data_IF_029509783865
#
_entry.id   IF_029509783865
#
_cell.length_a   1.000
_cell.length_b   1.000
_cell.length_c   1.000
_cell.angle_alpha   90.00
_cell.angle_beta   90.00
_cell.angle_gamma   90.00
#
_symmetry.space_group_name_H-M   'P 1'
#
loop_
_entity.id
_entity.type
_entity.pdbx_description
1 polymer ?
#
# COMPACT_ATOMS: atom_id res chain seq x y z
N UNK A 1 7.83 -41.33 39.75
CA UNK A 1 8.67 -40.30 39.80
C UNK A 1 8.24 -39.63 38.91
N UNK A 2 7.79 -38.36 39.07
CA UNK A 2 7.04 -37.68 38.40
C UNK A 2 8.06 -36.14 38.44
N UNK A 3 9.18 -36.43 37.39
CA UNK A 3 10.17 -35.08 37.07
C UNK A 3 9.18 -34.23 36.94
N UNK A 4 9.33 -32.85 37.78
CA UNK A 4 9.09 -31.40 37.67
C UNK A 4 9.33 -31.14 36.35
N UNK A 5 9.05 -31.62 35.10
CA UNK A 5 9.61 -30.26 34.55
C UNK A 5 8.71 -29.17 34.33
N UNK A 6 9.78 -28.47 34.32
CA UNK A 6 9.23 -26.45 34.46
C UNK A 6 8.91 -26.55 32.94
N UNK A 7 8.12 -25.40 33.46
CA UNK A 7 7.68 -25.26 31.86
C UNK A 7 8.51 -24.68 31.03
N UNK A 8 8.95 -25.06 29.28
CA UNK A 8 9.18 -25.00 28.52
C UNK A 8 9.08 -23.55 28.09
N UNK A 9 9.85 -22.08 28.37
CA UNK A 9 9.47 -20.92 27.48
C UNK A 9 9.71 -21.27 26.50
N UNK A 10 8.66 -20.72 25.86
CA UNK A 10 8.25 -20.47 23.84
C UNK A 10 9.12 -19.46 24.12
N UNK A 11 9.96 -18.67 24.14
CA UNK A 11 10.55 -17.17 23.69
C UNK A 11 11.72 -17.90 22.92
N UNK A 12 11.74 -17.93 21.57
CA UNK A 12 12.66 -18.14 20.82
C UNK A 12 12.31 -19.33 20.01
N UNK A 13 11.41 -20.25 20.51
CA UNK A 13 10.92 -21.64 19.95
C UNK A 13 10.23 -21.26 18.94
N UNK A 14 10.57 -21.40 17.11
CA UNK A 14 10.43 -21.33 15.76
C UNK A 14 8.86 -22.68 15.93
N UNK A 15 9.41 -24.08 15.84
CA UNK A 15 8.52 -24.99 16.16
C UNK A 15 8.77 -25.86 17.41
N UNK A 16 7.23 -26.42 17.15
CA UNK A 16 6.47 -27.69 18.53
C UNK A 16 6.25 -28.69 17.75
N UNK A 17 7.20 -29.99 18.02
CA UNK A 17 6.96 -31.32 17.71
C UNK A 17 6.31 -32.28 18.64
N UNK A 18 5.25 -32.39 18.21
CA UNK A 18 4.32 -33.48 18.88
C UNK A 18 4.60 -34.75 18.24
N UNK A 19 3.60 -35.79 18.97
CA UNK A 19 4.09 -37.16 18.39
C UNK A 19 3.85 -37.77 17.03
N UNK A 20 3.03 -36.74 16.41
CA UNK A 20 2.44 -36.64 15.52
C UNK A 20 2.59 -35.52 14.34
N UNK A 21 2.71 -34.81 14.72
CA UNK A 21 3.12 -33.55 14.05
C UNK A 21 3.91 -32.33 14.61
N UNK A 22 4.64 -31.57 13.09
CA UNK A 22 5.51 -30.33 12.85
C UNK A 22 4.55 -28.88 13.63
N UNK A 23 4.30 -28.30 14.29
CA UNK A 23 3.30 -27.21 14.72
C UNK A 23 4.27 -25.68 14.90
N UNK A 24 4.30 -25.22 13.76
CA UNK A 24 5.01 -23.67 13.69
C UNK A 24 4.35 -23.35 15.44
N UNK A 25 5.08 -22.68 16.07
CA UNK A 25 4.55 -21.88 17.17
C UNK A 25 3.74 -20.63 16.38
N UNK A 26 2.72 -20.99 17.25
CA UNK A 26 1.55 -20.60 16.94
C UNK A 26 1.77 -18.93 16.63
N UNK A 27 1.49 -18.74 15.02
CA UNK A 27 1.58 -17.28 14.59
C UNK A 27 0.30 -16.83 14.93
N UNK A 28 -0.64 -17.54 15.16
CA UNK A 28 -2.18 -17.68 15.38
C UNK A 28 -2.08 -16.62 16.61
N UNK A 29 -1.04 -16.42 17.67
CA UNK A 29 -1.31 -15.48 18.96
C UNK A 29 0.07 -14.23 18.97
N UNK A 30 0.94 -14.31 17.40
CA UNK A 30 1.45 -13.00 17.39
C UNK A 30 1.23 -12.07 17.07
N UNK A 31 1.00 -10.98 17.76
CA UNK A 31 0.02 -9.29 17.34
C UNK A 31 1.17 -8.25 17.89
N UNK A 32 0.93 -7.82 16.32
CA UNK A 32 1.88 -6.22 16.35
C UNK A 32 1.04 -5.23 16.58
N UNK A 33 1.48 -3.88 17.47
CA UNK A 33 0.52 -2.65 17.78
C UNK A 33 1.48 -1.59 16.58
N UNK A 34 1.00 -0.44 16.54
CA UNK A 34 1.63 0.35 15.93
C UNK A 34 0.38 1.77 16.22
N UNK A 35 1.32 3.04 16.49
CA UNK A 35 0.58 3.89 17.27
C UNK A 35 0.01 4.93 16.49
N UNK A 36 0.20 4.82 15.09
CA UNK A 36 -0.03 5.69 14.23
C UNK A 36 -1.48 4.70 13.39
N UNK A 37 -2.03 5.50 12.56
CA UNK A 37 -2.98 5.12 11.61
C UNK A 37 -2.30 3.79 10.54
N UNK A 38 -2.83 3.06 9.89
CA UNK A 38 -2.31 2.39 9.13
C UNK A 38 -1.92 3.08 7.77
N UNK A 39 -2.31 4.10 7.31
CA UNK A 39 -1.91 4.97 5.94
C UNK A 39 -0.47 5.70 6.51
N UNK A 40 0.21 6.10 7.73
CA UNK A 40 1.00 6.83 7.97
C UNK A 40 2.45 5.48 7.95
N UNK A 41 1.91 4.32 7.52
CA UNK A 41 2.86 3.20 7.34
C UNK A 41 3.39 3.06 5.38
N UNK A 42 4.39 2.72 5.62
CA UNK A 42 4.93 1.83 3.88
C UNK A 42 4.81 0.52 4.16
N UNK A 43 4.64 -0.21 3.27
CA UNK A 43 4.73 -1.43 3.11
C UNK A 43 5.73 -1.94 2.10
N UNK A 44 6.57 -2.87 2.61
CA UNK A 44 7.67 -3.10 1.98
C UNK A 44 7.98 -4.72 1.86
N UNK A 45 7.88 -5.54 0.89
CA UNK A 45 8.51 -6.78 0.21
C UNK A 45 9.75 -6.51 -0.08
N UNK A 46 10.83 -7.32 0.23
CA UNK A 46 12.06 -8.00 -0.29
C UNK A 46 12.16 -8.73 -1.35
N UNK A 47 13.67 -8.76 -1.45
CA UNK A 47 13.86 -10.29 -2.58
C UNK A 47 13.82 -11.40 -2.33
N UNK A 48 13.71 -11.73 -0.97
CA UNK A 48 13.85 -13.02 -0.11
C UNK A 48 11.70 -13.36 0.34
N UNK A 49 10.67 -12.43 -0.54
CA UNK A 49 9.56 -12.49 -0.45
C UNK A 49 9.28 -11.63 1.05
N UNK A 50 9.85 -10.97 2.00
CA UNK A 50 10.12 -10.77 3.75
C UNK A 50 8.92 -9.65 3.28
N UNK A 51 7.96 -9.34 4.19
CA UNK A 51 7.26 -8.43 4.32
C UNK A 51 7.94 -7.37 5.43
N UNK A 52 7.70 -6.06 5.51
CA UNK A 52 8.16 -5.00 6.27
C UNK A 52 7.13 -3.61 6.77
N UNK A 53 7.27 -3.44 7.64
CA UNK A 53 6.50 -1.94 7.79
C UNK A 53 7.43 -0.61 7.91
N UNK A 54 7.72 0.22 7.49
CA UNK A 54 7.88 1.63 7.75
C UNK A 54 7.48 2.57 7.99
N UNK A 55 7.48 3.73 8.79
CA UNK A 55 7.77 5.11 8.93
C UNK A 55 9.29 5.70 9.49
N UNK A 56 9.17 6.60 10.08
CA UNK A 56 9.85 7.38 10.11
C UNK A 56 10.72 6.82 11.74
N UNK A 57 10.19 6.67 12.47
CA UNK A 57 10.32 5.80 13.52
C UNK A 57 10.26 4.55 13.64
N UNK A 58 9.60 3.73 12.77
CA UNK A 58 9.72 2.32 12.61
C UNK A 58 10.26 1.54 11.48
N UNK A 59 11.09 0.42 11.52
CA UNK A 59 11.20 -0.33 10.82
C UNK A 59 11.32 -2.15 11.11
N UNK A 60 9.74 -2.41 10.98
CA UNK A 60 9.90 -3.85 11.40
C UNK A 60 9.39 -5.01 10.27
N UNK A 61 10.24 -5.90 10.69
CA UNK A 61 9.35 -7.17 10.13
C UNK A 61 8.03 -7.42 10.45
N UNK A 62 7.18 -8.03 9.15
CA UNK A 62 5.75 -8.74 9.77
C UNK A 62 5.70 -10.01 9.10
N UNK A 63 6.57 -10.35 8.07
CA UNK A 63 5.85 -11.66 7.33
C UNK A 63 5.39 -12.50 8.48
N UNK A 64 4.36 -12.79 8.13
CA UNK A 64 3.72 -14.23 8.57
C UNK A 64 2.84 -13.56 10.33
N UNK A 65 2.75 -12.31 9.98
CA UNK A 65 1.78 -11.99 11.34
C UNK A 65 0.73 -11.64 11.27
N UNK A 66 -0.13 -13.13 12.00
CA UNK A 66 -1.68 -12.58 11.62
C UNK A 66 -2.64 -11.81 11.89
N UNK A 67 -1.70 -10.84 13.16
CA UNK A 67 -2.96 -9.65 13.37
C UNK A 67 -1.35 -8.17 14.07
N UNK A 68 -2.13 -7.19 12.45
CA UNK A 68 -1.37 -6.24 12.96
C UNK A 68 -2.77 -4.85 13.40
N UNK A 69 -2.34 -4.18 14.64
CA UNK A 69 -3.47 -3.65 14.99
C UNK A 69 -2.76 -1.78 15.00
N UNK A 70 -3.12 -1.59 14.32
CA UNK A 70 -2.86 0.15 14.27
C UNK A 70 -4.16 0.78 14.90
N UNK A 71 -3.80 2.64 15.25
CA UNK A 71 -4.52 3.43 15.83
C UNK A 71 -6.32 3.07 15.27
N UNK A 72 -6.44 3.20 13.66
CA UNK A 72 -7.44 3.17 13.35
C UNK A 72 -8.11 1.80 12.82
N UNK A 73 -7.24 0.60 12.82
CA UNK A 73 -7.94 -0.48 12.11
C UNK A 73 -6.92 -1.55 12.31
N UNK A 74 -7.58 -2.82 12.33
CA UNK A 74 -6.65 -4.28 12.03
C UNK A 74 -7.22 -5.12 11.16
N UNK A 75 -5.53 -5.43 10.50
CA UNK A 75 -5.20 -5.80 9.25
C UNK A 75 -4.43 -7.40 9.74
N UNK A 76 -4.53 -8.15 8.74
CA UNK A 76 -3.46 -9.62 9.10
C UNK A 76 -2.26 -9.28 7.55
N UNK A 77 -1.20 -9.18 8.17
CA UNK A 77 0.31 -9.32 7.78
C UNK A 77 -0.15 -10.69 6.35
N UNK A 78 -0.39 -12.14 6.87
CA UNK A 78 -0.34 -13.13 6.18
C UNK A 78 -1.25 -12.70 4.79
N UNK A 79 -2.80 -12.42 5.21
CA UNK A 79 -4.12 -11.96 4.31
C UNK A 79 -3.61 -10.72 3.10
N UNK A 80 -4.00 -9.81 4.06
CA UNK A 80 -4.06 -8.57 3.80
C UNK A 80 -3.02 -7.68 2.87
N UNK A 81 -1.93 -8.09 3.60
CA UNK A 81 -0.29 -7.48 2.95
C UNK A 81 -0.17 -8.17 2.09
N UNK A 82 0.48 -9.64 2.30
CA UNK A 82 0.99 -10.23 1.00
C UNK A 82 -0.62 -11.05 0.00
N UNK A 83 -1.70 -11.36 0.03
CA UNK A 83 -2.69 -11.19 -0.98
C UNK A 83 -1.93 -10.02 -1.91
N UNK A 84 -1.76 -8.63 -1.43
CA UNK A 84 -1.81 -7.49 -2.31
C UNK A 84 -0.32 -7.55 -3.30
N UNK A 85 0.71 -7.95 -2.08
CA UNK A 85 1.95 -8.15 -3.15
C UNK A 85 1.98 -9.59 -3.95
N UNK A 86 1.20 -10.49 -3.62
CA UNK A 86 0.86 -11.59 -4.46
C UNK A 86 0.67 -11.24 -6.40
N UNK A 87 -0.41 -9.90 -6.00
CA UNK A 87 -0.70 -9.60 -7.45
C UNK A 87 0.58 -8.85 -7.88
N UNK A 88 1.35 -8.22 -7.56
CA UNK A 88 2.33 -7.29 -8.35
C UNK A 88 3.46 -8.28 -8.91
N UNK A 89 2.94 -8.66 -10.18
CA UNK A 89 3.94 -9.29 -10.78
C UNK A 89 5.32 -9.03 -11.19
N UNK A 90 4.97 -7.73 -11.50
CA UNK A 90 6.33 -6.95 -11.82
C UNK A 90 6.11 -5.51 -11.91
N UNK A 91 7.51 -4.69 -12.17
CA UNK A 91 7.33 -2.81 -11.84
C UNK A 91 6.66 -2.52 -12.83
N UNK A 92 6.76 -2.99 -14.25
CA UNK A 92 6.45 -2.19 -15.28
C UNK A 92 5.54 -3.03 -15.90
N UNK A 93 4.76 -4.20 -15.37
CA UNK A 93 3.86 -4.93 -15.62
C UNK A 93 2.26 -4.06 -15.38
N UNK A 94 0.92 -4.37 -15.61
CA UNK A 94 -0.24 -3.91 -15.93
C UNK A 94 -0.37 -4.15 -14.02
N UNK A 95 -0.09 -4.75 -13.39
CA UNK A 95 -0.19 -4.89 -11.87
C UNK A 95 0.58 -3.69 -11.48
N UNK A 96 1.73 -3.55 -11.64
CA UNK A 96 3.02 -2.72 -11.01
C UNK A 96 2.11 -1.50 -11.00
N UNK A 97 1.68 -1.29 -12.91
CA UNK A 97 1.54 0.02 -13.02
C UNK A 97 0.30 0.93 -12.25
N UNK A 98 -0.93 -0.22 -12.18
CA UNK A 98 -2.36 0.06 -11.38
C UNK A 98 -1.95 0.06 -9.90
N UNK A 99 -0.95 -0.89 -9.42
CA UNK A 99 -0.34 -0.34 -7.79
C UNK A 99 -0.01 0.64 -7.24
N UNK A 100 0.99 1.64 -8.71
CA UNK A 100 1.45 2.83 -8.06
C UNK A 100 0.30 3.86 -8.74
N UNK A 101 -0.08 3.66 -9.68
CA UNK A 101 -1.63 4.54 -9.63
C UNK A 101 -2.25 4.48 -8.75
N UNK A 102 -2.85 3.41 -7.80
CA UNK A 102 -3.88 3.98 -6.56
C UNK A 102 -2.45 4.20 -5.59
N UNK A 103 -1.46 3.98 -5.26
CA UNK A 103 -0.77 4.35 -4.65
C UNK A 103 -1.06 6.14 -4.42
N UNK A 104 -0.83 6.80 -5.96
CA UNK A 104 -0.66 7.86 -6.22
C UNK A 104 -1.80 8.83 -5.98
N UNK A 105 -2.64 8.38 -6.40
CA UNK A 105 -4.19 8.64 -6.55
C UNK A 105 -4.57 9.19 -4.42
N UNK A 106 -4.34 7.59 -3.85
CA UNK A 106 -4.87 7.36 -2.44
C UNK A 106 -3.92 7.62 -1.37
N UNK A 107 -2.87 7.91 -1.34
CA UNK A 107 -1.52 7.57 -0.44
C UNK A 107 -2.08 6.48 0.67
N UNK A 108 -1.98 5.39 -0.36
CA UNK A 108 -2.33 4.80 0.92
C UNK A 108 -2.41 3.14 0.14
N UNK A 109 -1.61 1.72 1.21
CA UNK A 109 -1.56 0.87 0.65
C UNK A 109 -2.87 -0.18 0.13
N UNK A 110 -3.42 -0.27 -1.35
CA UNK A 110 -4.58 -1.23 -1.63
C UNK A 110 -4.93 -2.18 -0.58
N UNK A 111 -6.50 -2.65 -0.73
CA UNK A 111 -7.09 -3.85 -0.46
C UNK A 111 -6.46 -4.95 -1.43
N UNK A 112 -6.49 -6.11 -1.87
CA UNK A 112 -6.33 -6.94 -2.48
C UNK A 112 -7.90 -6.93 -3.40
N UNK A 113 -8.71 -7.26 -2.71
CA UNK A 113 -9.58 -6.63 -3.69
C UNK A 113 -10.15 -5.62 -4.46
N UNK A 114 -9.98 -4.63 -4.33
CA UNK A 114 -9.64 -3.61 -4.99
C UNK A 114 -8.84 -3.16 -6.46
N UNK A 115 -7.72 -3.84 -5.85
CA UNK A 115 -6.22 -4.10 -6.68
C UNK A 115 -6.49 -5.01 -7.70
N UNK A 116 -6.79 -6.04 -7.99
CA UNK A 116 -7.39 -7.16 -8.65
C UNK A 116 -8.53 -7.05 -9.10
N UNK A 117 -9.61 -6.16 -8.73
CA UNK A 117 -10.59 -5.75 -9.63
C UNK A 117 -10.22 -4.52 -11.23
N UNK A 118 -9.04 -3.65 -10.70
CA UNK A 118 -8.80 -2.55 -11.26
C UNK A 118 -7.54 -3.24 -12.31
N UNK A 119 -6.67 -4.31 -11.92
CA UNK A 119 -5.95 -4.94 -13.30
C UNK A 119 -6.67 -6.07 -14.07
N UNK A 120 -7.51 -6.58 -13.44
CA UNK A 120 -8.61 -6.99 -14.36
C UNK A 120 -9.30 -6.25 -15.33
N UNK A 121 -9.80 -4.88 -14.68
CA UNK A 121 -10.41 -4.14 -15.95
C UNK A 121 -9.67 -3.83 -16.99
N UNK A 122 -7.98 -3.58 -16.72
CA UNK A 122 -7.30 -2.86 -17.21
C UNK A 122 -6.93 -4.16 -18.40
N UNK A 123 -6.40 -5.25 -17.96
CA UNK A 123 -6.28 -6.53 -18.33
C UNK A 123 -7.28 -6.82 -19.78
N UNK A 124 -8.54 -7.03 -19.44
CA UNK A 124 -9.53 -7.29 -20.36
C UNK A 124 -9.40 -6.54 -21.35
N UNK A 125 -9.09 -5.26 -21.03
CA UNK A 125 -9.14 -3.88 -21.88
C UNK A 125 -10.76 -3.31 -22.19
N UNK A 126 -11.60 -3.55 -20.93
CA UNK A 126 -12.23 -3.11 -20.62
C UNK A 126 -12.38 -1.37 -20.08
N UNK A 127 -11.06 -1.36 -19.38
CA UNK A 127 -10.91 0.22 -19.03
C UNK A 127 -9.24 0.55 -19.46
N UNK A 128 -9.34 1.87 -20.27
CA UNK A 128 -7.43 2.55 -19.68
C UNK A 128 -6.97 2.66 -18.50
N UNK A 129 -5.93 3.00 -19.08
CA UNK A 129 -4.92 3.57 -17.59
C UNK A 129 -5.84 4.97 -17.22
N UNK A 130 -6.21 5.61 -17.90
CA UNK A 130 -6.81 6.97 -18.32
C UNK A 130 -7.91 7.02 -17.75
N UNK A 131 -9.40 6.02 -17.75
CA UNK A 131 -10.26 5.52 -17.21
C UNK A 131 -9.80 5.60 -15.66
N UNK A 132 -9.29 4.45 -15.71
CA UNK A 132 -9.12 4.08 -13.83
C UNK A 132 -8.78 5.61 -13.34
N UNK A 133 -7.73 6.18 -13.78
CA UNK A 133 -6.81 7.14 -12.97
C UNK A 133 -8.08 8.06 -12.84
N UNK A 134 -8.97 8.54 -14.12
CA UNK A 134 -10.62 9.23 -13.85
C UNK A 134 -11.55 8.65 -12.57
N UNK A 135 -11.59 7.58 -12.55
CA UNK A 135 -12.49 6.75 -11.63
C UNK A 135 -11.98 7.18 -10.41
N UNK A 136 -10.77 6.59 -10.27
CA UNK A 136 -10.17 7.46 -8.93
C UNK A 136 -10.54 8.74 -8.49
N UNK A 137 -9.87 9.62 -8.99
CA UNK A 137 -10.28 10.87 -9.00
C UNK A 137 -11.91 11.37 -8.76
N UNK A 138 -12.59 10.55 -9.40
CA UNK A 138 -14.03 10.81 -9.39
C UNK A 138 -14.63 9.85 -7.98
N UNK A 139 -14.28 9.42 -7.46
CA UNK A 139 -14.65 8.07 -6.32
C UNK A 139 -14.94 9.03 -5.07
N UNK A 140 -15.75 8.73 -4.15
CA UNK A 140 -15.96 9.05 -2.70
C UNK A 140 -14.51 9.36 -2.12
N UNK A 141 -13.76 8.18 -2.13
CA UNK A 141 -12.69 8.33 -1.27
C UNK A 141 -11.97 9.33 -1.54
N UNK A 142 -11.50 9.67 -2.79
CA UNK A 142 -10.77 10.47 -3.27
C UNK A 142 -11.25 12.57 -3.04
N UNK A 143 -12.61 12.44 -3.19
CA UNK A 143 -13.79 13.82 -2.81
C UNK A 143 -13.36 13.95 -1.09
N UNK A 144 -13.57 12.70 -0.52
CA UNK A 144 -13.59 13.04 0.80
C UNK A 144 -12.16 13.04 1.14
N UNK A 145 -10.95 12.80 0.95
CA UNK A 145 -9.72 12.72 1.21
C UNK A 145 -8.85 14.24 0.98
N UNK A 146 -9.79 14.89 -0.10
CA UNK A 146 -9.76 16.15 -0.76
C UNK A 146 -10.36 16.91 -0.84
N UNK A 147 -10.52 18.24 -1.03
CA UNK A 147 -11.69 19.12 -1.17
C UNK A 147 -12.20 19.17 -2.63
N UNK A 148 -13.73 18.81 -2.21
CA UNK A 148 -14.08 18.53 -3.71
C UNK A 148 -14.42 19.53 -5.16
N UNK A 149 -13.52 20.79 -4.73
CA UNK A 149 -13.22 22.06 -5.02
C UNK A 149 -11.82 22.15 -5.04
N UNK A 150 -10.95 21.34 -4.70
CA UNK A 150 -9.13 22.07 -4.68
C UNK A 150 -9.52 22.06 -6.29
N UNK A 151 -8.44 23.11 -6.13
CA UNK A 151 -7.53 23.98 -7.09
C UNK A 151 -6.75 23.12 -7.81
N UNK A 152 -6.34 23.47 -9.12
CA UNK A 152 -5.27 22.77 -9.54
C UNK A 152 -4.06 22.62 -9.17
N UNK A 153 -3.53 23.97 -8.41
CA UNK A 153 -2.56 24.02 -7.70
C UNK A 153 -2.55 22.91 -6.47
N UNK A 154 -3.35 23.34 -6.13
CA UNK A 154 -3.44 22.27 -4.58
C UNK A 154 -3.21 20.85 -5.01
N UNK A 155 -3.80 20.23 -6.23
CA UNK A 155 -3.66 19.46 -6.94
C UNK A 155 -2.33 18.65 -7.27
N UNK A 156 -1.94 20.03 -8.00
CA UNK A 156 -0.14 19.24 -8.10
C UNK A 156 0.31 19.30 -7.17
N UNK A 157 0.27 19.61 -6.15
CA UNK A 157 1.40 20.31 -4.74
C UNK A 157 0.58 18.49 -4.00
N UNK A 158 -0.60 18.21 -4.18
CA UNK A 158 -1.07 16.73 -3.44
C UNK A 158 0.18 15.60 -3.91
N UNK A 159 -0.34 15.71 -5.34
CA UNK A 159 0.79 15.09 -6.40
C UNK A 159 2.11 14.55 -5.78
N UNK A 160 2.96 15.90 -6.07
CA UNK A 160 4.09 15.91 -5.58
C UNK A 160 4.49 15.58 -4.29
N UNK A 161 3.68 15.84 -3.20
CA UNK A 161 3.63 15.68 -1.61
C UNK A 161 3.73 14.14 -1.52
N UNK A 162 2.49 13.00 -2.26
CA UNK A 162 2.29 12.03 -2.27
C UNK A 162 3.49 11.46 -2.67
N UNK A 163 3.80 11.36 -3.94
CA UNK A 163 4.47 10.68 -4.48
C UNK A 163 6.10 10.79 -4.79
N UNK A 164 6.11 11.84 -4.94
CA UNK A 164 8.01 12.57 -4.44
C UNK A 164 8.49 12.82 -3.06
N UNK A 165 7.49 12.88 -2.31
CA UNK A 165 7.60 12.57 -0.84
C UNK A 165 8.27 14.61 -0.65
N UNK A 166 8.09 15.41 -1.95
CA UNK A 166 8.45 17.13 -1.30
C UNK A 166 7.42 18.35 -2.47
N UNK A 167 7.89 19.36 -1.48
CA UNK A 167 6.50 20.11 -2.67
C UNK A 167 7.08 20.47 -3.80
N UNK A 168 6.17 21.42 -4.78
CA UNK A 168 7.34 21.53 -5.76
C UNK A 168 8.17 22.50 -5.99
N UNK A 169 8.57 22.39 -6.81
CA UNK A 169 9.86 23.62 -7.05
C UNK A 169 8.84 24.46 -8.12
N UNK A 170 9.27 26.10 -8.39
CA UNK A 170 8.61 27.00 -9.23
C UNK A 170 8.08 26.57 -10.50
N UNK A 171 9.49 25.73 -11.10
CA UNK A 171 8.81 25.25 -12.80
C UNK A 171 8.05 24.62 -12.73
N UNK A 172 8.47 23.44 -11.71
CA UNK A 172 7.00 22.08 -11.92
C UNK A 172 6.36 22.84 -11.44
N UNK A 173 5.96 23.54 -10.68
CA UNK A 173 4.59 24.15 -10.59
C UNK A 173 3.84 25.20 -11.86
N UNK A 174 4.47 25.59 -12.06
CA UNK A 174 4.03 26.21 -13.41
C UNK A 174 4.07 25.59 -14.77
N UNK A 175 4.67 24.45 -14.76
CA UNK A 175 4.93 23.36 -15.25
C UNK A 175 3.37 22.80 -15.77
N UNK A 176 3.28 22.13 -14.61
CA UNK A 176 1.61 21.75 -14.51
C UNK A 176 0.66 22.41 -14.22
N UNK A 177 0.63 23.40 -13.51
CA UNK A 177 -0.78 24.54 -13.62
C UNK A 177 -1.36 24.77 -15.22
N UNK A 178 0.06 25.40 -15.83
CA UNK A 178 -0.33 26.13 -16.92
C UNK A 178 -0.66 24.47 -18.03
N UNK A 179 -0.26 23.52 -18.10
CA UNK A 179 -0.97 22.62 -18.68
C UNK A 179 -2.43 22.03 -18.00
N UNK A 180 -2.75 22.02 -17.12
CA UNK A 180 -4.06 21.66 -16.33
C UNK A 180 -4.87 23.09 -17.10
N UNK A 181 -4.28 24.03 -16.82
CA UNK A 181 -5.57 25.33 -17.03
C UNK A 181 -5.90 25.74 -18.30
N UNK A 182 -5.09 25.15 -19.40
CA UNK A 182 -5.46 25.38 -21.16
C UNK A 182 -5.73 24.44 -21.35
N UNK A 183 -6.02 23.33 -20.48
CA UNK A 183 -6.80 22.04 -21.00
C UNK A 183 -5.62 21.31 -22.01
N UNK A 184 -4.25 21.45 -22.10
CA UNK A 184 -3.88 20.84 -22.69
C UNK A 184 -3.34 19.04 -21.82
N UNK A 185 -3.51 19.24 -20.61
CA UNK A 185 -3.75 17.61 -19.74
C UNK A 185 -4.97 18.06 -19.07
N UNK A 186 -5.11 16.49 -18.69
CA UNK A 186 -6.75 16.65 -17.42
C UNK A 186 -5.84 16.35 -16.19
N UNK A 187 -6.41 16.30 -15.24
CA UNK A 187 -6.29 16.03 -13.92
C UNK A 187 -5.69 14.38 -14.01
N UNK A 188 -6.41 13.38 -14.44
CA UNK A 188 -6.02 12.48 -14.99
C UNK A 188 -4.63 11.47 -15.39
N UNK A 189 -4.40 12.72 -16.57
CA UNK A 189 -3.50 12.31 -17.30
C UNK A 189 -1.99 13.05 -16.35
N UNK A 190 -2.32 13.56 -15.38
CA UNK A 190 -1.29 14.45 -14.50
C UNK A 190 -0.56 13.12 -13.18
N UNK A 191 -2.25 12.66 -12.65
CA UNK A 191 -2.12 11.56 -11.78
C UNK A 191 -1.10 9.95 -12.56
N UNK A 192 -0.83 9.97 -13.74
CA UNK A 192 -0.61 9.23 -14.68
C UNK A 192 0.87 8.99 -15.04
N UNK A 193 1.40 10.87 -14.92
CA UNK A 193 2.63 11.17 -15.42
C UNK A 193 3.22 10.91 -14.10
N UNK A 194 2.45 11.15 -12.81
CA UNK A 194 3.26 11.38 -11.70
C UNK A 194 3.46 9.59 -11.54
N UNK A 195 2.24 8.82 -11.25
CA UNK A 195 2.25 7.64 -10.95
C UNK A 195 3.75 6.84 -11.83
N UNK A 196 4.24 6.99 -12.86
CA UNK A 196 5.05 6.57 -13.61
C UNK A 196 6.46 7.27 -13.44
N UNK A 197 6.37 8.59 -12.67
CA UNK A 197 7.69 8.79 -12.42
C UNK A 197 8.59 8.33 -11.57
N UNK A 198 9.65 7.99 -11.99
CA UNK A 198 11.08 7.68 -11.03
C UNK A 198 11.61 8.55 -9.70
#
# INVERSE_FOLDING_TARGET
>A
SNANKSPISLQNVEWLKFSDQLVEKSKATLIKKFDKNFNDYEFIQDENNEFFIKNDFVFDKITGIPKLIFADKSISAIKDISETFDLITGKNNSSGQIFRLHKAAFNRFPDSEGLSYWIEKYDSGQNTKREIAKSFLDSYEFKNSHDVNISDEKYVETLYTNILGRLPDTDGMQYWFKRLSIGAETRAEALLGFSESD
#
